data_IF_421863118382
#
_entry.id   IF_421863118382
#
_cell.length_a   1.000
_cell.length_b   1.000
_cell.length_c   1.000
_cell.angle_alpha   90.00
_cell.angle_beta   90.00
_cell.angle_gamma   90.00
#
_symmetry.space_group_name_H-M   'P 1'
#
loop_
_entity.id
_entity.type
_entity.pdbx_description
1 polymer ?
#
# COMPACT_ATOMS: atom_id res chain seq x y z
N UNK A 1 1.25 -17.58 39.52
CA UNK A 1 2.37 -17.66 38.88
C UNK A 1 2.37 -18.68 37.89
N UNK A 2 1.95 -18.10 36.77
CA UNK A 2 1.97 -18.72 35.07
C UNK A 2 3.19 -18.30 34.16
N UNK A 3 4.51 -18.90 34.57
CA UNK A 3 4.96 -18.50 33.03
C UNK A 3 4.33 -18.89 32.11
N UNK A 4 4.68 -17.96 30.84
CA UNK A 4 4.87 -17.59 30.12
C UNK A 4 5.62 -18.51 29.06
N UNK A 5 5.66 -19.87 28.53
CA UNK A 5 6.30 -20.67 27.57
C UNK A 5 7.18 -19.49 26.81
N UNK A 6 8.48 -19.00 26.71
CA UNK A 6 8.97 -18.95 25.74
C UNK A 6 9.03 -19.83 24.53
N UNK A 7 8.08 -19.05 23.40
CA UNK A 7 8.26 -20.30 22.55
C UNK A 7 9.19 -19.80 21.28
N UNK A 8 10.43 -19.43 21.10
CA UNK A 8 11.04 -19.31 19.78
C UNK A 8 10.44 -19.91 18.41
N UNK A 9 10.32 -19.06 17.37
CA UNK A 9 11.56 -18.07 16.82
C UNK A 9 10.72 -16.68 16.07
N UNK A 10 11.13 -15.83 16.63
CA UNK A 10 10.78 -14.15 15.86
C UNK A 10 11.98 -14.20 14.88
N UNK A 11 11.68 -14.66 13.59
CA UNK A 11 12.75 -14.38 12.44
C UNK A 11 12.17 -12.42 11.72
N UNK A 12 12.36 -11.69 12.87
CA UNK A 12 12.24 -10.24 12.08
C UNK A 12 13.31 -10.17 12.21
N UNK A 13 13.81 -9.19 11.09
CA UNK A 13 15.21 -8.32 11.12
C UNK A 13 14.98 -7.04 11.30
N UNK A 14 13.94 -6.56 10.95
CA UNK A 14 13.85 -4.84 11.47
C UNK A 14 12.55 -4.28 11.55
N UNK A 15 12.06 -3.47 12.23
CA UNK A 15 10.58 -2.86 12.00
C UNK A 15 10.76 -1.60 12.37
N UNK A 16 9.52 -1.26 12.03
CA UNK A 16 8.68 0.26 11.99
C UNK A 16 7.48 0.40 12.16
N UNK A 17 7.01 1.79 13.10
CA UNK A 17 5.36 1.74 12.89
C UNK A 17 5.42 3.09 12.80
N UNK A 18 4.46 3.61 12.02
CA UNK A 18 4.05 4.80 11.97
C UNK A 18 2.64 5.11 11.01
N UNK A 19 2.85 6.64 11.23
CA UNK A 19 1.23 6.89 10.02
C UNK A 19 1.89 7.21 8.83
N UNK A 20 1.51 6.70 7.55
CA UNK A 20 1.31 6.43 6.21
C UNK A 20 0.04 7.59 5.63
N UNK A 21 0.45 8.30 5.12
CA UNK A 21 -0.71 9.50 3.88
C UNK A 21 -0.64 8.91 3.00
N UNK A 22 -1.91 8.38 2.64
CA UNK A 22 -2.61 7.81 1.27
C UNK A 22 -3.28 9.03 0.71
N UNK A 23 -3.45 8.42 -0.25
CA UNK A 23 -3.83 9.67 -1.48
C UNK A 23 -4.84 8.07 -2.50
N UNK A 24 -6.04 8.88 -3.14
CA UNK A 24 -6.24 8.10 -4.51
C UNK A 24 -6.10 6.62 -3.83
N UNK A 25 -6.87 6.24 -3.00
CA UNK A 25 -6.52 4.75 -2.23
C UNK A 25 -5.70 4.09 -1.94
N UNK A 26 -3.98 4.51 -1.73
CA UNK A 26 -3.03 3.77 -2.01
C UNK A 26 -2.22 4.48 -1.11
N UNK A 27 -0.83 3.57 -0.85
CA UNK A 27 0.34 3.84 -0.19
C UNK A 27 1.09 3.19 -1.05
N UNK A 28 2.30 2.99 -1.51
CA UNK A 28 3.58 2.27 -2.01
C UNK A 28 4.28 1.71 -1.11
N UNK A 29 4.85 0.71 -1.34
CA UNK A 29 6.56 0.28 -1.37
C UNK A 29 7.25 0.20 -2.72
N UNK A 30 8.52 1.32 -2.26
CA UNK A 30 9.06 1.76 -3.28
C UNK A 30 11.07 1.76 -3.13
N UNK A 31 11.24 1.44 -4.15
CA UNK A 31 13.05 1.47 -4.24
C UNK A 31 13.17 3.21 -4.49
N UNK A 32 11.97 3.98 -4.55
CA UNK A 32 12.44 5.28 -5.31
C UNK A 32 11.72 6.18 -3.86
N UNK A 33 12.42 7.33 -3.78
CA UNK A 33 11.91 7.88 -2.53
C UNK A 33 10.58 9.06 -3.21
N UNK A 34 10.21 8.92 -4.45
CA UNK A 34 9.09 9.65 -5.22
C UNK A 34 8.34 8.66 -5.72
N UNK A 35 7.02 9.55 -6.35
CA UNK A 35 6.10 8.46 -7.14
C UNK A 35 6.23 7.21 -7.55
N UNK A 36 5.88 6.06 -7.61
CA UNK A 36 6.65 5.03 -8.35
C UNK A 36 6.88 5.13 -9.92
N UNK A 37 7.65 4.62 -10.27
CA UNK A 37 7.96 5.34 -11.93
C UNK A 37 7.13 4.16 -12.79
N UNK A 38 6.56 3.56 -12.46
CA UNK A 38 5.58 2.39 -13.07
C UNK A 38 3.99 2.16 -12.64
N UNK A 39 3.51 2.57 -13.36
CA UNK A 39 2.27 2.57 -12.83
C UNK A 39 2.22 0.65 -12.09
N UNK A 40 1.55 0.91 -10.86
CA UNK A 40 1.42 -0.69 -10.65
C UNK A 40 -0.45 -0.50 -10.62
N UNK A 41 -1.25 -0.99 -11.02
CA UNK A 41 -2.58 -1.39 -10.86
C UNK A 41 -3.15 -1.99 -9.94
N UNK A 42 -4.57 -1.67 -9.87
CA UNK A 42 -5.11 -2.45 -8.58
C UNK A 42 -5.20 -4.10 -9.42
N UNK A 43 -4.65 -4.49 -8.20
CA UNK A 43 -4.50 -6.56 -8.86
C UNK A 43 -6.00 -7.30 -8.44
N UNK A 44 -5.67 -8.55 -8.73
CA UNK A 44 -7.14 -9.47 -8.34
C UNK A 44 -7.12 -9.58 -6.96
N UNK A 45 -6.26 -9.23 -6.02
CA UNK A 45 -6.35 -9.17 -3.80
C UNK A 45 -6.91 -8.11 -3.71
N UNK A 46 -6.83 -6.87 -4.57
CA UNK A 46 -7.99 -5.87 -4.20
C UNK A 46 -6.57 -4.95 -3.02
N UNK A 47 -6.15 -6.06 -2.25
CA UNK A 47 -5.45 -5.40 -1.71
C UNK A 47 -3.64 -4.73 -1.56
N UNK A 48 -2.94 -5.50 -2.03
CA UNK A 48 -1.68 -5.27 -2.51
C UNK A 48 -1.45 -5.97 -3.86
N UNK A 49 -0.32 -5.58 -4.27
CA UNK A 49 -0.28 -5.62 -5.94
C UNK A 49 1.40 -5.45 -6.33
N UNK A 50 2.27 -6.40 -6.71
CA UNK A 50 3.26 -6.43 -7.14
C UNK A 50 3.76 -5.81 -8.98
N UNK A 51 3.93 -4.78 -9.05
CA UNK A 51 4.62 -4.16 -10.72
C UNK A 51 6.23 -4.06 -10.29
N UNK A 52 6.75 -3.69 -11.37
CA UNK A 52 8.37 -3.05 -11.64
C UNK A 52 8.83 -2.92 -10.44
N UNK A 53 9.03 -3.46 -9.54
CA UNK A 53 9.77 -3.46 -8.56
C UNK A 53 9.12 -2.59 -7.38
N UNK A 54 7.68 -2.44 -7.10
CA UNK A 54 6.96 -1.62 -6.50
C UNK A 54 5.82 -2.24 -6.03
N UNK A 55 5.58 -2.12 -4.81
CA UNK A 55 4.00 -2.72 -4.54
C UNK A 55 3.13 -2.03 -4.46
N UNK A 56 1.94 -1.37 -4.45
CA UNK A 56 0.55 -0.95 -4.52
C UNK A 56 -0.01 -1.34 -3.10
N UNK A 57 -0.54 -0.78 -2.31
CA UNK A 57 -1.28 -1.31 -0.83
C UNK A 57 -2.20 -0.40 -1.23
N UNK A 58 -3.58 -0.75 -1.75
CA UNK A 58 -5.01 -0.54 -2.01
C UNK A 58 -5.79 -0.01 -0.18
N UNK A 59 -6.16 1.28 -0.38
CA UNK A 59 -6.99 1.79 1.12
C UNK A 59 -8.52 1.54 1.22
N UNK A 60 -9.22 1.71 1.98
CA UNK A 60 -10.50 2.25 2.22
C UNK A 60 -10.71 3.33 1.59
N UNK A 61 -10.11 4.07 2.71
CA UNK A 61 -10.32 5.88 2.45
C UNK A 61 -9.46 6.01 1.25
N UNK A 62 -10.01 7.61 1.10
CA UNK A 62 -9.53 7.99 -0.57
C UNK A 62 -8.18 8.89 -0.06
N UNK A 63 -8.05 9.78 0.41
CA UNK A 63 -7.09 10.58 0.81
C UNK A 63 -6.94 10.57 2.65
N UNK A 64 -5.92 10.31 3.32
CA UNK A 64 -5.77 10.11 4.68
C UNK A 64 -4.45 9.81 5.27
N UNK A 65 -4.62 9.38 6.71
CA UNK A 65 -3.13 8.53 7.06
C UNK A 65 -3.98 7.26 7.66
N UNK A 66 -3.02 6.49 7.32
CA UNK A 66 -3.48 5.07 8.00
C UNK A 66 -2.19 4.41 9.02
N UNK A 67 -2.88 3.71 10.14
CA UNK A 67 -1.27 3.05 10.79
C UNK A 67 -1.24 2.09 10.47
N UNK A 68 0.25 2.09 9.87
CA UNK A 68 1.54 0.85 9.17
C UNK A 68 2.24 0.20 10.33
N UNK A 69 2.38 -1.08 10.92
CA UNK A 69 3.56 -1.77 10.87
C UNK A 69 4.53 -2.36 9.81
N UNK A 70 5.78 -2.30 9.99
CA UNK A 70 6.32 -3.07 8.60
C UNK A 70 7.18 -3.90 9.36
N UNK A 71 7.83 -5.22 8.80
CA UNK A 71 8.76 -6.27 9.42
C UNK A 71 9.33 -6.32 8.17
N UNK A 72 10.44 -6.12 8.54
CA UNK A 72 11.64 -7.26 7.24
C UNK A 72 11.73 -8.99 8.08
N UNK A 73 11.71 -9.86 7.29
CA UNK A 73 12.22 -11.29 8.32
C UNK A 73 12.96 -11.90 6.72
N UNK A 74 13.99 -12.80 7.45
CA UNK A 74 14.71 -13.67 6.58
C UNK A 74 13.60 -14.55 6.23
N UNK A 75 12.94 -14.95 6.26
CA UNK A 75 12.01 -16.23 5.95
C UNK A 75 10.38 -16.28 6.21
N UNK A 76 9.71 -16.69 5.51
CA UNK A 76 8.54 -16.53 5.65
C UNK A 76 7.80 -16.94 7.16
N UNK A 77 7.06 -15.80 7.43
CA UNK A 77 6.19 -15.72 8.57
C UNK A 77 5.11 -16.52 8.87
N UNK A 78 5.05 -17.36 9.79
CA UNK A 78 3.27 -17.94 9.85
C UNK A 78 2.55 -17.13 9.73
N UNK A 79 1.46 -17.29 8.45
CA UNK A 79 0.21 -17.18 8.31
C UNK A 79 -0.96 -16.98 8.98
N UNK A 80 -0.51 -16.05 9.64
CA UNK A 80 -1.80 -15.71 11.18
C UNK A 80 -3.04 -14.44 10.80
N UNK A 81 -3.97 -14.99 10.26
CA UNK A 81 -5.44 -14.28 9.63
C UNK A 81 -5.68 -13.91 10.94
N UNK A 82 -6.21 -14.20 11.77
CA UNK A 82 -6.75 -14.06 12.51
C UNK A 82 -8.03 -13.33 12.62
N UNK A 83 -7.66 -12.06 13.40
CA UNK A 83 -8.82 -10.82 13.70
C UNK A 83 -8.57 -10.26 12.63
N UNK A 84 -7.61 -10.20 11.20
CA UNK A 84 -7.65 -9.09 10.32
C UNK A 84 -8.69 -9.63 9.14
N UNK A 85 -8.72 -8.43 8.22
CA UNK A 85 -10.43 -8.16 7.08
C UNK A 85 -9.70 -8.85 6.42
N UNK A 86 -8.59 -8.55 5.31
CA UNK A 86 -7.89 -8.56 4.29
C UNK A 86 -6.90 -8.45 4.50
N UNK A 87 -6.36 -10.06 3.72
CA UNK A 87 -4.62 -10.86 4.15
C UNK A 87 -4.58 -10.70 2.43
N UNK A 88 -3.59 -10.59 1.67
CA UNK A 88 -2.96 -10.53 0.27
C UNK A 88 -1.43 -10.59 0.28
N UNK A 89 -0.86 -11.10 -0.66
CA UNK A 89 0.54 -11.12 -0.94
C UNK A 89 0.64 -11.31 -2.58
N UNK A 90 1.85 -10.17 -3.07
CA UNK A 90 2.26 -10.03 -4.13
C UNK A 90 4.09 -10.31 -4.18
N UNK A 91 4.54 -10.53 -4.80
CA UNK A 91 6.10 -10.52 -5.38
C UNK A 91 6.19 -8.91 -5.85
N UNK A 92 8.05 -8.57 -5.31
CA UNK A 92 8.22 -7.46 -5.94
C UNK A 92 9.85 -7.77 -6.39
N UNK A 93 10.46 -7.61 -7.28
CA UNK A 93 11.97 -7.18 -7.82
C UNK A 93 12.39 -6.23 -7.17
N UNK A 94 13.47 -6.63 -6.53
CA UNK A 94 14.71 -5.84 -6.21
C UNK A 94 16.05 -5.45 -6.84
N UNK A 95 15.98 -4.17 -7.94
CA UNK A 95 17.05 -4.08 -8.29
C UNK A 95 18.17 -3.03 -7.48
N UNK A 96 17.68 -2.43 -6.61
CA UNK A 96 18.66 -1.43 -5.81
C UNK A 96 18.66 -2.37 -4.34
N UNK A 97 18.69 -2.59 -3.52
CA UNK A 97 18.82 -3.66 -2.46
C UNK A 97 18.13 -1.94 -1.23
N UNK A 98 16.48 -1.70 -2.22
CA UNK A 98 15.92 -0.60 -1.42
C UNK A 98 14.42 -0.58 -1.69
N UNK A 99 13.95 -0.63 -0.50
CA UNK A 99 12.47 -0.44 -0.79
C UNK A 99 11.97 -0.27 0.05
N UNK A 100 11.19 0.93 0.43
CA UNK A 100 10.67 1.57 1.86
C UNK A 100 9.08 2.10 1.65
N UNK A 101 8.47 1.76 2.90
CA UNK A 101 6.92 2.74 2.98
C UNK A 101 6.92 4.06 2.63
N UNK A 102 6.10 4.33 1.24
CA UNK A 102 6.38 5.22 0.97
C UNK A 102 4.52 5.99 1.12
N UNK A 103 4.39 7.52 1.98
CA UNK A 103 3.33 8.17 1.25
C UNK A 103 3.28 8.86 0.11
N UNK A 104 2.28 9.55 -0.48
CA UNK A 104 2.39 10.07 -1.39
C UNK A 104 2.81 11.74 -1.26
N UNK A 105 2.89 12.17 0.20
CA UNK A 105 3.91 13.02 0.45
C UNK A 105 5.21 12.98 0.77
N UNK A 106 5.65 11.89 0.22
CA UNK A 106 6.83 11.32 0.48
C UNK A 106 7.51 11.30 2.34
N UNK A 107 6.33 11.75 2.96
CA UNK A 107 6.59 12.06 4.59
C UNK A 107 6.82 11.05 5.78
N UNK A 108 6.67 9.58 5.41
CA UNK A 108 6.83 8.21 5.77
C UNK A 108 8.09 7.65 5.85
N UNK A 109 9.00 8.16 5.27
CA UNK A 109 10.31 7.62 5.29
C UNK A 109 10.95 7.36 6.26
N UNK A 110 10.91 8.13 7.50
CA UNK A 110 11.94 8.36 8.57
C UNK A 110 11.35 7.16 9.75
N UNK A 111 10.13 7.07 10.02
CA UNK A 111 9.06 5.79 10.24
C UNK A 111 9.73 4.29 9.99
N UNK A 112 10.07 3.72 8.80
CA UNK A 112 10.22 2.48 8.57
C UNK A 112 11.71 2.15 8.02
N UNK A 113 12.19 0.80 7.87
CA UNK A 113 13.39 0.22 7.66
C UNK A 113 13.40 0.15 6.21
N UNK A 114 14.38 0.03 5.66
CA UNK A 114 14.74 -0.45 3.81
C UNK A 114 14.34 -2.20 4.24
N UNK A 115 13.09 -2.43 3.67
CA UNK A 115 12.87 -3.56 3.88
C UNK A 115 13.43 -4.71 2.39
N UNK A 116 14.63 -4.28 2.14
CA UNK A 116 15.29 -4.72 0.89
C UNK A 116 16.41 -5.01 1.59
N UNK A 117 16.67 -4.67 2.93
CA UNK A 117 18.36 -5.27 3.84
C UNK A 117 18.85 -6.08 3.62
N UNK A 118 18.10 -6.92 3.00
CA UNK A 118 18.90 -8.69 2.95
C UNK A 118 19.70 -8.89 1.43
N UNK A 119 19.39 -8.07 0.31
CA UNK A 119 19.99 -8.23 -0.77
C UNK A 119 19.47 -8.93 -1.62
N UNK A 120 18.23 -9.50 -1.13
CA UNK A 120 17.37 -10.45 -2.06
C UNK A 120 16.89 -10.14 -3.64
N UNK A 121 17.00 -10.45 -4.90
CA UNK A 121 16.22 -9.63 -5.76
C UNK A 121 14.96 -10.22 -5.99
N UNK A 122 14.23 -10.92 -5.09
CA UNK A 122 13.19 -11.19 -5.42
C UNK A 122 12.44 -11.03 -3.75
N UNK A 123 11.61 -10.59 -3.02
CA UNK A 123 10.76 -9.97 -2.25
C UNK A 123 9.13 -10.74 -2.20
N UNK A 124 8.71 -11.35 -1.08
CA UNK A 124 7.69 -11.32 -1.39
C UNK A 124 6.81 -10.39 0.01
N UNK A 125 5.72 -9.95 -0.66
CA UNK A 125 5.14 -9.27 0.60
C UNK A 125 3.50 -9.78 0.92
N UNK A 126 3.75 -9.62 2.30
CA UNK A 126 2.49 -10.43 2.55
C UNK A 126 1.74 -8.57 3.17
N UNK A 127 0.95 -8.63 2.97
CA UNK A 127 -0.25 -7.47 3.72
C UNK A 127 -1.45 -7.58 4.65
N UNK A 128 -1.81 -7.52 5.55
CA UNK A 128 -2.82 -7.18 6.49
C UNK A 128 -3.55 -6.40 6.61
N UNK A 129 -4.71 -6.20 6.51
CA UNK A 129 -5.53 -5.22 6.40
C UNK A 129 -6.76 -5.04 7.52
N UNK A 130 -7.18 -4.31 8.25
CA UNK A 130 -8.52 -3.98 9.26
C UNK A 130 -9.51 -2.55 8.96
N UNK A 131 -10.37 -2.14 9.10
CA UNK A 131 -10.92 -0.97 9.12
C UNK A 131 -10.89 -0.64 7.93
N UNK A 132 -11.02 -1.21 6.54
CA UNK A 132 -10.82 -0.64 4.70
C UNK A 132 -11.87 -0.21 4.62
N UNK A 133 -13.17 -0.92 5.63
CA UNK A 133 -14.88 -0.24 5.16
C UNK A 133 -15.05 0.52 6.10
N UNK A 134 -14.72 1.20 6.77
CA UNK A 134 -15.31 1.73 8.24
C UNK A 134 -15.44 3.55 7.56
N UNK A 135 -14.25 4.21 6.42
CA UNK A 135 -14.64 5.21 5.98
C UNK A 135 -14.66 4.98 5.10
N UNK A 136 -14.92 3.91 4.12
CA UNK A 136 -14.56 3.99 2.06
C UNK A 136 -14.75 4.84 1.52
N UNK A 137 -14.14 5.36 0.46
CA UNK A 137 -14.01 6.30 -0.42
C UNK A 137 -14.08 7.88 0.87
N UNK A 138 -13.80 7.62 1.79
CA UNK A 138 -13.63 9.27 2.82
C UNK A 138 -12.18 9.86 2.88
N UNK A 139 -12.55 10.87 3.18
CA UNK A 139 -10.87 11.27 3.86
C UNK A 139 -11.02 12.29 5.31
N UNK A 140 -9.53 11.51 5.47
CA UNK A 140 -9.76 11.11 7.14
C UNK A 140 -8.20 11.40 7.62
N UNK A 141 -7.52 12.72 8.50
CA UNK A 141 -6.51 13.10 8.91
C UNK A 141 -5.77 11.40 9.77
N UNK A 142 -6.81 11.12 10.23
CA UNK A 142 -6.51 9.68 11.02
C UNK A 142 -7.05 8.34 11.04
N UNK A 143 -7.59 7.70 10.09
CA UNK A 143 -7.95 6.55 10.09
C UNK A 143 -8.04 5.37 10.81
N UNK A 144 -9.46 4.47 11.19
CA UNK A 144 -9.60 3.48 11.75
C UNK A 144 -8.48 2.19 11.35
N UNK A 145 -8.10 2.36 9.83
CA UNK A 145 -7.53 1.44 8.73
C UNK A 145 -5.95 1.36 9.74
N UNK A 146 -5.69 0.02 9.88
CA UNK A 146 -4.67 -0.73 10.36
C UNK A 146 -3.74 -1.60 9.16
N UNK A 147 -2.69 -1.56 8.71
CA UNK A 147 -1.41 -2.68 7.86
C UNK A 147 -0.71 -3.08 8.88
N UNK A 148 -0.50 -4.07 8.90
CA UNK A 148 0.59 -4.86 9.04
C UNK A 148 1.50 -5.34 7.66
N UNK A 149 2.60 -5.24 7.54
CA UNK A 149 3.18 -5.56 6.28
C UNK A 149 4.87 -6.08 6.14
N UNK A 150 4.43 -7.41 5.92
CA UNK A 150 5.34 -8.26 6.61
C UNK A 150 5.74 -8.73 4.92
N UNK A 151 7.91 -8.47 4.79
CA UNK A 151 8.48 -9.06 4.43
C UNK A 151 9.45 -9.73 4.04
N UNK A 152 9.62 -10.69 3.06
CA UNK A 152 10.93 -11.65 3.16
C UNK A 152 11.70 -12.25 1.60
N UNK A 153 12.69 -12.27 1.89
CA UNK A 153 13.18 -13.15 0.36
C UNK A 153 12.61 -14.34 -0.03
N UNK A 154 11.89 -14.43 -1.45
CA UNK A 154 11.13 -16.10 -2.18
C UNK A 154 11.09 -15.13 -3.56
N UNK A 155 11.13 -15.88 -3.93
CA UNK A 155 11.03 -16.47 -5.20
C UNK A 155 9.65 -16.32 -6.09
N UNK A 156 9.88 -14.81 -7.63
CA UNK A 156 8.64 -14.52 -7.74
C UNK A 156 7.21 -15.54 -8.26
N UNK A 157 6.37 -15.08 -7.76
CA UNK A 157 5.16 -15.92 -7.28
C UNK A 157 4.16 -14.86 -7.93
N UNK A 158 2.86 -15.20 -8.33
CA UNK A 158 1.77 -14.44 -8.64
C UNK A 158 0.65 -14.05 -7.62
N UNK A 159 0.14 -12.50 -7.52
CA UNK A 159 -0.49 -11.96 -6.48
C UNK A 159 -1.36 -13.17 -5.78
N UNK A 160 -1.57 -12.87 -4.83
CA UNK A 160 -2.59 -14.10 -4.21
C UNK A 160 -3.16 -13.67 -2.73
N UNK A 161 -4.55 -13.73 -2.95
CA UNK A 161 -5.95 -13.51 -2.28
C UNK A 161 -6.05 -14.38 -1.05
N UNK A 162 -5.41 -13.92 0.30
CA UNK A 162 -5.47 -15.12 0.82
C UNK A 162 -6.68 -14.74 2.34
N UNK A 163 -7.54 -13.67 2.47
CA UNK A 163 -8.11 -13.43 2.84
C UNK A 163 -8.81 -11.99 2.36
N UNK A 164 -10.40 -11.93 2.23
CA UNK A 164 -10.83 -10.72 1.82
C UNK A 164 -12.35 -10.42 2.46
N UNK A 165 -12.55 -9.52 2.87
CA UNK A 165 -13.77 -8.65 3.50
C UNK A 165 -14.73 -9.23 2.60
N UNK A 166 -16.13 -9.51 3.13
CA UNK A 166 -17.28 -9.84 2.44
C UNK A 166 -17.92 -8.67 1.30
N UNK A 167 -17.42 -7.58 1.52
CA UNK A 167 -18.14 -6.10 1.20
C UNK A 167 -17.24 -5.90 0.30
N UNK A 168 -16.04 -6.02 -0.02
CA UNK A 168 -15.00 -5.88 -1.03
C UNK A 168 -14.80 -7.11 -2.39
N UNK A 169 -15.29 -8.12 -1.47
CA UNK A 169 -15.69 -9.63 -2.34
C UNK A 169 -16.92 -9.21 -3.16
N UNK A 170 -17.91 -9.16 -2.34
CA UNK A 170 -19.39 -8.56 -3.25
C UNK A 170 -19.04 -7.26 -4.43
N UNK A 171 -18.25 -6.47 -4.44
CA UNK A 171 -17.99 -5.75 -5.02
C UNK A 171 -16.91 -5.88 -6.30
N UNK A 172 -16.78 -6.87 -5.80
CA UNK A 172 -15.96 -8.48 -7.40
C UNK A 172 -16.80 -8.69 -8.49
N UNK A 173 -17.80 -9.07 -7.40
CA UNK A 173 -19.28 -9.93 -8.10
C UNK A 173 -20.28 -9.02 -8.83
N UNK A 174 -20.05 -7.97 -8.27
CA UNK A 174 -21.21 -6.94 -8.89
C UNK A 174 -20.78 -6.42 -10.40
N UNK A 175 -22.17 -6.47 -11.33
CA UNK A 175 -21.40 -5.98 -12.69
C UNK A 175 -21.12 -5.09 -12.68
N UNK A 176 -20.20 -4.63 -13.20
CA UNK A 176 -19.51 -3.35 -13.64
C UNK A 176 -20.93 -2.75 -14.23
N UNK A 177 -21.83 -1.62 -13.26
CA UNK A 177 -22.57 -1.03 -14.09
C UNK A 177 -21.25 0.20 -14.77
N UNK A 178 -22.26 0.78 -16.27
CA UNK A 178 -21.51 1.65 -16.76
C UNK A 178 -20.88 3.02 -15.92
N UNK A 179 -19.54 3.31 -16.19
CA UNK A 179 -18.53 4.26 -15.32
C UNK A 179 -19.79 5.26 -14.92
N UNK A 180 -20.15 6.09 -13.88
CA UNK A 180 -20.54 7.42 -13.91
C UNK A 180 -19.85 8.16 -14.84
N UNK A 181 -20.54 8.60 -15.98
CA UNK A 181 -19.61 9.77 -16.99
C UNK A 181 -19.08 10.69 -15.76
N UNK A 182 -17.89 11.01 -15.92
CA UNK A 182 -16.93 11.98 -15.15
C UNK A 182 -18.07 13.47 -15.74
N UNK A 183 -18.12 14.31 -14.81
CA UNK A 183 -19.03 15.47 -15.04
C UNK A 183 -18.12 16.33 -16.35
N UNK A 184 -18.41 17.10 -17.48
CA UNK A 184 -17.54 17.81 -18.21
C UNK A 184 -16.80 18.25 -17.02
N UNK A 185 -15.26 18.50 -18.06
CA UNK A 185 -14.53 19.58 -17.41
C UNK A 185 -15.46 20.97 -17.31
N UNK A 186 -14.59 21.88 -15.66
CA UNK A 186 -15.51 22.83 -15.87
C UNK A 186 -15.04 23.52 -17.22
N UNK A 187 -16.12 24.31 -17.68
CA UNK A 187 -15.41 25.59 -18.75
C UNK A 187 -14.80 26.55 -18.09
N UNK A 188 -13.49 26.37 -18.35
CA UNK A 188 -12.45 27.73 -18.05
C UNK A 188 -12.77 29.13 -18.55
N UNK A 189 -12.79 29.93 -17.98
CA UNK A 189 -13.41 31.61 -18.32
C UNK A 189 -12.22 31.56 -19.36
N UNK A 190 -12.84 32.42 -20.48
CA UNK A 190 -11.82 32.92 -21.29
C UNK A 190 -10.69 33.32 -21.14
N UNK A 191 -9.07 33.05 -21.98
CA UNK A 191 -7.92 33.59 -21.04
C UNK A 191 -8.29 34.98 -21.24
N UNK A 192 -7.92 35.78 -19.78
CA UNK A 192 -7.53 36.83 -19.92
C UNK A 192 -6.29 37.77 -21.03
N UNK A 193 -7.14 38.64 -22.18
CA UNK A 193 -6.02 39.44 -23.49
C UNK A 193 -4.81 38.99 -22.35
N UNK A 194 -3.78 39.21 -22.86
CA UNK A 194 -2.60 39.14 -23.16
C UNK A 194 -2.28 40.66 -22.86
N UNK A 195 -1.63 41.65 -21.85
CA UNK A 195 -1.15 43.02 -21.96
C UNK A 195 -0.82 43.27 -23.33
N UNK A 196 -1.11 44.09 -24.01
CA UNK A 196 -0.46 44.79 -24.79
C UNK A 196 0.75 45.59 -24.24
N UNK A 197 1.92 45.03 -25.00
CA UNK A 197 3.59 45.71 -24.64
C UNK A 197 3.36 47.36 -25.14
N UNK A 198 3.28 48.15 -24.45
CA UNK A 198 3.23 49.95 -24.53
C UNK A 198 4.86 50.07 -25.51
N UNK A 199 4.58 50.74 -26.42
CA UNK A 199 5.72 51.08 -27.30
C UNK A 199 6.47 52.26 -26.70
N UNK A 200 7.54 52.92 -25.96
CA UNK A 200 8.10 54.02 -25.75
C UNK A 200 8.38 54.68 -26.90
#
# INVERSE_FOLDING_TARGET
MVALSQGEAMSVIATGEGWVFCDNHQFFLTPQLWWPREFVPEGPNRLVTGAGGSARISTGIATGGVAVVAELHDSPPELATGAWEDVGEASVGVSRDALYVMSADASSREAFPNLAALGAETLRVRVHAIGRMVHYDGSRHRSEEKYLIQVWPAALAEDTCLKLNAQMRAGLTAPTGPTPALPPPPVLPPRSPRPQSYPG
#
